data_IF_912188021396
#
_entry.id   IF_912188021396
#
_cell.length_a   1.000
_cell.length_b   1.000
_cell.length_c   1.000
_cell.angle_alpha   90.00
_cell.angle_beta   90.00
_cell.angle_gamma   90.00
#
_symmetry.space_group_name_H-M   'P 1'
#
loop_
_entity.id
_entity.type
_entity.pdbx_description
1 polymer ?
#
# COMPACT_ATOMS: atom_id res chain seq x y z
N UNK A 1 16.04 4.72 4.55
CA UNK A 1 15.59 3.41 4.60
C UNK A 1 14.94 3.28 3.44
N UNK A 2 14.48 2.34 2.98
CA UNK A 2 13.64 2.03 1.99
C UNK A 2 12.92 0.75 1.67
N UNK A 3 11.83 0.40 1.09
CA UNK A 3 11.40 -1.03 0.59
C UNK A 3 10.96 -0.86 -1.08
N UNK A 4 11.69 -1.85 -1.63
CA UNK A 4 11.77 -2.08 -3.43
C UNK A 4 10.59 -2.80 -3.86
N UNK A 5 8.85 -2.59 -4.44
CA UNK A 5 8.29 -3.24 -5.07
C UNK A 5 8.09 -3.21 -5.90
N UNK A 6 8.83 -4.50 -6.58
CA UNK A 6 9.10 -4.87 -8.36
C UNK A 6 7.30 -4.54 -8.87
N UNK A 7 7.07 -4.01 -9.77
CA UNK A 7 5.47 -3.74 -10.38
C UNK A 7 5.42 -5.29 -11.14
N UNK A 8 4.93 -6.04 -10.53
CA UNK A 8 3.77 -6.94 -11.70
C UNK A 8 2.92 -6.25 -12.19
N UNK A 9 2.19 -6.16 -12.69
CA UNK A 9 1.00 -5.68 -12.93
C UNK A 9 -0.17 -6.45 -11.79
N UNK A 10 -0.95 -5.67 -10.97
CA UNK A 10 -1.40 -5.94 -10.24
C UNK A 10 -2.40 -6.89 -10.75
N UNK A 11 -2.54 -8.04 -10.04
CA UNK A 11 -3.37 -9.27 -10.02
C UNK A 11 -3.85 -9.50 -8.66
N UNK A 12 -5.35 -9.48 -8.84
CA UNK A 12 -5.54 -10.49 -7.21
C UNK A 12 -5.50 -11.42 -6.52
N UNK A 13 -5.18 -12.25 -7.95
CA UNK A 13 -4.60 -13.67 -7.67
C UNK A 13 -3.40 -13.87 -7.61
N UNK A 14 -2.30 -13.15 -7.28
CA UNK A 14 -0.78 -13.19 -7.43
C UNK A 14 -0.37 -13.02 -5.90
N UNK A 15 1.19 -13.12 -5.97
CA UNK A 15 1.64 -13.37 -4.87
C UNK A 15 3.22 -12.61 -5.37
N UNK A 16 3.95 -11.20 -4.28
CA UNK A 16 5.23 -11.14 -4.87
C UNK A 16 6.06 -10.75 -3.66
N UNK A 17 7.23 -10.86 -3.77
CA UNK A 17 8.11 -10.50 -2.43
C UNK A 17 8.33 -8.65 -3.17
N UNK A 18 8.60 -7.92 -1.56
CA UNK A 18 9.20 -6.85 -1.50
C UNK A 18 10.78 -6.77 -0.94
N UNK A 19 11.03 -5.92 -1.12
CA UNK A 19 12.91 -6.09 -1.05
C UNK A 19 13.32 -4.87 -0.62
N UNK A 20 14.20 -4.84 0.53
CA UNK A 20 14.69 -3.75 1.38
C UNK A 20 16.01 -3.46 0.09
N UNK A 21 16.74 -2.71 0.60
CA UNK A 21 17.92 -1.72 0.44
C UNK A 21 19.45 -3.02 -0.02
N UNK A 22 19.28 -4.08 0.94
CA UNK A 22 20.12 -5.24 0.10
C UNK A 22 19.87 -5.92 -0.82
N UNK A 23 18.48 -6.36 -1.47
CA UNK A 23 17.77 -6.46 -2.49
C UNK A 23 17.40 -7.66 -1.42
N UNK A 24 17.56 -7.93 0.06
CA UNK A 24 16.84 -9.03 0.62
C UNK A 24 15.18 -8.97 0.34
N UNK A 25 14.86 -10.16 0.21
CA UNK A 25 12.97 -10.35 -0.08
C UNK A 25 12.68 -10.15 1.54
N UNK A 26 12.23 -8.91 2.30
CA UNK A 26 11.88 -8.56 3.77
C UNK A 26 10.41 -8.93 3.80
N UNK A 27 9.36 -9.24 2.65
CA UNK A 27 8.02 -9.28 2.42
C UNK A 27 7.29 -10.07 1.89
N UNK A 28 6.91 -10.73 1.98
CA UNK A 28 5.52 -11.69 0.87
C UNK A 28 4.28 -10.49 0.96
N UNK A 29 3.42 -10.33 -0.78
CA UNK A 29 2.49 -10.09 -0.46
C UNK A 29 1.28 -10.79 -0.98
N UNK A 30 0.43 -11.16 -0.45
CA UNK A 30 -0.65 -12.11 -1.39
C UNK A 30 -2.23 -11.57 -1.27
N UNK A 31 -2.43 -11.25 -2.54
CA UNK A 31 -3.56 -11.08 -2.95
C UNK A 31 -4.44 -12.36 -3.41
N UNK A 32 -5.90 -11.83 -2.65
CA UNK A 32 -6.95 -12.97 -2.47
C UNK A 32 -8.31 -11.80 -2.76
N UNK A 33 -8.99 -12.72 -3.76
CA UNK A 33 -10.36 -12.22 -3.97
C UNK A 33 -11.34 -13.77 -3.22
N UNK A 34 -12.16 -13.37 -2.09
CA UNK A 34 -13.09 -14.04 -1.39
C UNK A 34 -14.45 -13.18 -2.44
N UNK A 35 -15.44 -14.00 -1.42
CA UNK A 35 -16.86 -13.69 -1.75
C UNK A 35 -17.22 -12.53 -0.62
N UNK A 36 -16.38 -11.98 0.27
CA UNK A 36 -16.48 -10.59 1.09
C UNK A 36 -15.37 -9.68 0.39
N UNK A 37 -14.80 -9.80 -1.03
CA UNK A 37 -14.59 -8.86 -1.38
C UNK A 37 -12.54 -8.87 -1.58
N UNK A 38 -12.18 -8.04 -1.75
CA UNK A 38 -10.59 -8.26 -1.98
C UNK A 38 -10.04 -8.39 -0.67
N UNK A 39 -8.83 -8.87 0.00
CA UNK A 39 -7.92 -8.87 0.72
C UNK A 39 -6.38 -8.84 0.33
N UNK A 40 -6.06 -8.27 0.64
CA UNK A 40 -4.13 -8.47 0.41
C UNK A 40 -4.02 -8.59 2.07
N UNK A 41 -2.53 -9.64 1.85
CA UNK A 41 -2.02 -10.09 3.23
C UNK A 41 -0.23 -10.13 3.23
N UNK A 42 -0.06 -9.57 3.82
CA UNK A 42 1.73 -9.25 3.86
C UNK A 42 2.01 -10.19 5.22
N UNK A 43 3.17 -10.72 4.54
CA UNK A 43 4.05 -11.77 5.70
C UNK A 43 5.26 -11.29 5.54
N UNK A 44 5.93 -11.75 6.79
CA UNK A 44 7.83 -11.40 7.24
C UNK A 44 8.29 -12.97 6.64
N UNK A 45 9.30 -12.80 5.83
CA UNK A 45 9.95 -13.47 5.24
C UNK A 45 10.66 -14.73 6.14
N UNK A 46 11.10 -13.96 7.31
CA UNK A 46 11.93 -14.20 8.18
C UNK A 46 11.06 -15.37 9.01
N UNK A 47 9.78 -14.88 9.74
CA UNK A 47 9.48 -15.53 10.37
C UNK A 47 8.15 -16.51 9.59
N UNK A 48 7.50 -16.11 8.49
CA UNK A 48 5.93 -16.74 7.76
C UNK A 48 5.32 -16.12 8.36
N UNK A 49 5.31 -15.26 9.30
CA UNK A 49 4.04 -14.71 9.94
C UNK A 49 3.52 -13.85 9.38
N UNK A 50 1.86 -13.57 9.26
CA UNK A 50 1.04 -12.22 8.89
C UNK A 50 1.28 -11.09 9.52
N UNK A 51 1.75 -10.24 9.26
CA UNK A 51 2.60 -9.18 10.14
C UNK A 51 1.45 -7.41 9.64
N UNK A 52 0.38 -7.99 8.73
CA UNK A 52 -0.81 -7.10 8.16
C UNK A 52 -1.19 -7.59 7.00
N UNK A 53 -2.51 -6.85 7.30
CA UNK A 53 -3.71 -7.13 5.61
C UNK A 53 -4.04 -5.37 5.27
N UNK A 54 -4.89 -6.05 4.52
CA UNK A 54 -6.27 -5.07 3.81
C UNK A 54 -7.29 -5.61 3.79
N UNK A 55 -8.22 -4.84 4.32
CA UNK A 55 -9.75 -5.76 3.46
C UNK A 55 -10.63 -4.57 2.75
N UNK A 56 -11.17 -4.89 1.84
CA UNK A 56 -11.95 -4.06 1.09
C UNK A 56 -13.69 -4.22 1.44
N UNK A 57 -13.70 -3.20 1.55
CA UNK A 57 -15.42 -3.12 2.76
C UNK A 57 -16.26 -2.88 1.64
N UNK A 58 -17.51 -4.61 1.56
CA UNK A 58 -18.45 -4.33 0.91
C UNK A 58 -19.23 -3.42 1.13
N UNK A 59 -20.59 -3.17 0.02
CA UNK A 59 -21.55 -2.42 -0.41
C UNK A 59 -20.72 -0.86 0.13
N UNK A 60 -20.01 -0.43 -0.31
CA UNK A 60 -19.57 0.90 0.01
C UNK A 60 -19.84 1.21 -1.57
N UNK A 61 -20.21 2.42 -1.65
CA UNK A 61 -20.02 3.26 -3.18
C UNK A 61 -19.09 3.90 -3.87
N UNK A 62 -17.74 3.86 -2.85
CA UNK A 62 -16.35 4.55 -3.13
C UNK A 62 -15.52 3.09 -2.43
N UNK A 63 -14.45 2.99 -3.20
CA UNK A 63 -13.51 1.79 -2.72
C UNK A 63 -12.96 2.36 -1.31
N UNK A 64 -13.41 1.33 -0.66
CA UNK A 64 -12.91 1.43 1.05
C UNK A 64 -12.16 0.21 1.16
N UNK A 65 -10.93 0.39 1.71
CA UNK A 65 -10.24 -0.82 2.49
C UNK A 65 -10.05 -0.27 3.77
N UNK A 66 -9.87 -1.44 4.55
CA UNK A 66 -9.57 -1.00 5.79
C UNK A 66 -8.07 -1.54 6.41
N UNK A 67 -6.87 -1.50 7.03
CA UNK A 67 -5.82 -1.73 7.47
C UNK A 67 -5.80 -2.31 8.99
N UNK A 68 -5.27 -3.71 8.69
CA UNK A 68 -5.18 -4.04 10.06
C UNK A 68 -3.21 -4.84 9.90
N UNK A 69 -3.07 -4.35 11.50
CA UNK A 69 -1.85 -4.98 12.00
C UNK A 69 -2.03 -5.56 13.16
N UNK A 70 -1.36 -6.63 13.13
CA UNK A 70 -1.58 -7.91 14.38
C UNK A 70 -2.97 -8.00 14.88
N UNK A 71 -3.83 -8.42 13.99
CA UNK A 71 -5.55 -8.43 14.13
C UNK A 71 -5.95 -7.22 14.41
N UNK A 72 -5.53 -6.06 14.84
CA UNK A 72 -6.32 -4.91 14.98
C UNK A 72 -6.28 -3.75 13.71
N UNK A 73 -7.53 -3.41 13.83
CA UNK A 73 -8.04 -2.25 12.69
C UNK A 73 -7.23 -0.91 13.21
N UNK A 74 -6.46 -0.33 11.84
CA UNK A 74 -5.59 0.79 12.32
C UNK A 74 -6.51 1.41 12.04
N UNK A 75 -7.23 1.56 10.54
CA UNK A 75 -7.32 2.65 10.12
C UNK A 75 -8.15 2.41 8.84
N UNK A 76 -8.77 3.12 8.12
CA UNK A 76 -9.07 3.26 6.43
C UNK A 76 -8.31 4.04 5.87
N UNK A 77 -8.85 3.66 4.23
CA UNK A 77 -8.16 4.24 2.90
C UNK A 77 -9.50 3.98 2.53
N UNK A 78 -10.07 5.45 1.85
CA UNK A 78 -11.67 5.50 0.75
C UNK A 78 -10.83 6.53 -0.24
N UNK A 79 -11.48 6.25 -1.56
CA UNK A 79 -11.09 6.75 -2.86
C UNK A 79 -12.11 7.33 -2.81
N UNK A 80 -12.04 8.87 -2.30
CA UNK A 80 -12.78 10.24 -3.10
C UNK A 80 -13.39 10.75 -4.32
N UNK A 81 -14.98 10.98 -4.90
CA UNK A 81 -15.14 11.11 -5.93
C UNK A 81 -14.53 12.52 -6.64
N UNK A 82 -13.81 12.80 -7.53
CA UNK A 82 -12.76 13.77 -8.22
C UNK A 82 -13.09 13.73 -9.55
N UNK A 83 -13.28 14.89 -9.87
CA UNK A 83 -13.15 15.20 -11.58
C UNK A 83 -11.93 15.20 -12.45
N UNK A 84 -10.69 15.64 -11.67
CA UNK A 84 -9.48 15.67 -12.40
C UNK A 84 -8.82 14.91 -11.79
N UNK A 85 -7.98 14.70 -10.63
CA UNK A 85 -7.37 13.86 -9.98
C UNK A 85 -8.04 12.71 -8.56
N UNK A 86 -7.19 11.72 -8.87
CA UNK A 86 -7.63 10.86 -7.47
C UNK A 86 -7.46 11.74 -6.30
N UNK A 87 -8.52 11.48 -5.39
CA UNK A 87 -7.83 11.87 -4.10
C UNK A 87 -8.73 10.89 -2.64
N UNK A 88 -7.95 10.49 -1.97
CA UNK A 88 -7.85 9.32 -1.09
C UNK A 88 -8.36 10.15 0.25
N UNK A 89 -9.55 9.75 1.07
CA UNK A 89 -9.58 9.79 2.08
C UNK A 89 -8.89 8.96 3.69
N UNK A 90 -8.09 9.29 3.95
CA UNK A 90 -6.67 8.26 4.79
C UNK A 90 -7.22 8.69 6.49
N UNK A 91 -7.95 7.82 6.85
CA UNK A 91 -8.15 7.80 8.67
C UNK A 91 -7.52 6.78 9.01
N UNK A 92 -6.23 7.04 8.59
CA UNK A 92 -5.13 5.81 9.49
C UNK A 92 -3.56 6.56 10.05
N UNK A 93 -3.08 6.73 11.09
CA UNK A 93 -2.30 7.28 12.02
C UNK A 93 -2.28 8.70 11.97
N UNK A 94 -3.46 9.44 11.59
CA UNK A 94 -3.20 11.25 11.43
C UNK A 94 -2.26 11.63 9.88
N UNK A 95 -2.01 10.59 9.33
CA UNK A 95 -1.68 10.72 7.95
C UNK A 95 -2.31 11.38 6.80
N UNK A 96 -1.82 12.14 5.86
CA UNK A 96 -2.43 12.81 4.58
C UNK A 96 -1.00 12.11 3.61
N UNK A 97 -1.75 12.23 2.68
CA UNK A 97 -1.26 11.94 1.05
C UNK A 97 -1.48 12.94 0.10
N UNK A 98 -0.16 13.46 -0.18
CA UNK A 98 -0.19 14.34 -1.38
C UNK A 98 0.64 14.05 -2.53
N UNK A 99 0.60 14.25 -3.84
CA UNK A 99 1.20 14.14 -5.25
C UNK A 99 0.22 13.51 -5.89
N UNK A 100 1.23 12.80 -6.93
CA UNK A 100 0.76 11.57 -7.97
C UNK A 100 0.34 10.65 -7.20
N UNK A 101 -0.91 9.84 -7.04
CA UNK A 101 -0.96 8.95 -6.62
C UNK A 101 -1.43 7.92 -7.61
N UNK A 102 -1.93 8.19 -8.63
CA UNK A 102 -1.88 7.45 -9.88
C UNK A 102 -0.61 7.21 -10.66
N UNK A 103 0.80 8.26 -10.41
CA UNK A 103 1.82 7.88 -11.03
C UNK A 103 3.17 7.38 -10.10
N UNK A 104 2.40 6.95 -8.81
CA UNK A 104 4.02 6.71 -7.96
C UNK A 104 4.49 7.61 -7.35
N UNK A 105 4.31 8.70 -7.45
CA UNK A 105 5.04 9.77 -7.18
C UNK A 105 4.60 10.89 -6.14
N UNK A 106 4.62 10.37 -5.26
CA UNK A 106 3.53 11.18 -3.72
C UNK A 106 4.51 11.07 -2.66
N UNK A 107 3.82 11.67 -0.98
CA UNK A 107 4.14 11.63 -0.10
C UNK A 107 2.90 11.58 0.70
N UNK A 108 4.01 11.38 2.28
CA UNK A 108 3.00 10.56 2.91
C UNK A 108 3.75 12.16 4.17
N UNK A 109 2.68 12.42 4.46
CA UNK A 109 2.74 13.29 5.83
C UNK A 109 2.32 13.11 7.18
N UNK A 110 2.56 13.86 8.14
CA UNK A 110 2.15 13.55 9.48
C UNK A 110 2.35 15.32 9.88
N UNK A 111 1.48 16.35 10.65
CA UNK A 111 1.41 17.42 11.08
C UNK A 111 2.79 18.34 10.32
N UNK A 112 2.42 18.27 8.96
CA UNK A 112 3.19 19.06 8.16
C UNK A 112 4.74 18.20 7.60
N UNK A 113 4.74 17.48 8.37
CA UNK A 113 5.92 17.05 8.11
C UNK A 113 6.27 15.01 7.29
N UNK A 114 6.91 15.55 6.12
CA UNK A 114 7.11 14.33 5.77
C UNK A 114 7.88 13.01 5.98
N UNK A 115 6.73 12.17 6.34
CA UNK A 115 7.24 10.91 7.03
C UNK A 115 7.62 9.57 6.01
N UNK A 116 7.41 9.84 4.75
CA UNK A 116 7.17 8.78 3.80
C UNK A 116 7.42 9.59 2.07
N UNK A 117 8.49 9.41 1.90
CA UNK A 117 7.75 9.40 -0.23
C UNK A 117 7.76 8.22 -0.75
N UNK A 118 7.38 8.00 -1.85
CA UNK A 118 6.82 7.17 -2.72
C UNK A 118 7.47 7.62 -3.57
N UNK A 119 8.22 6.88 -4.97
CA UNK A 119 8.07 7.20 -6.19
C UNK A 119 8.38 6.03 -6.65
N UNK A 120 8.49 6.40 -8.31
CA UNK A 120 8.50 4.98 -9.37
C UNK A 120 10.20 5.51 -9.50
N UNK A 121 10.87 4.28 -9.83
CA UNK A 121 12.32 4.11 -10.84
C UNK A 121 12.28 3.15 -11.31
N UNK A 122 12.99 3.70 -12.21
CA UNK A 122 13.24 3.13 -13.48
C UNK A 122 14.84 2.23 -13.40
N UNK A 123 14.81 0.90 -13.05
CA UNK A 123 15.78 -0.03 -12.92
C UNK A 123 15.78 -1.07 -14.38
N UNK A 124 16.83 -0.75 -14.59
CA UNK A 124 17.29 -1.30 -15.79
C UNK A 124 16.35 -2.48 -16.70
N UNK A 125 15.50 -2.86 -16.19
CA UNK A 125 14.50 -3.88 -16.88
C UNK A 125 12.98 -4.07 -16.43
N UNK A 126 12.61 -2.76 -15.09
CA UNK A 126 11.47 -2.87 -15.19
C UNK A 126 11.32 -1.42 -13.90
N UNK A 127 10.44 -1.24 -13.79
CA UNK A 127 10.09 0.32 -12.91
C UNK A 127 9.77 -0.44 -12.01
N UNK A 128 10.59 0.18 -10.84
CA UNK A 128 10.72 -0.07 -9.60
C UNK A 128 9.83 1.25 -8.39
N UNK A 129 8.85 0.31 -7.71
CA UNK A 129 8.41 1.35 -6.61
C UNK A 129 9.15 1.68 -5.61
N UNK A 130 9.43 2.86 -4.97
CA UNK A 130 10.53 2.63 -3.53
C UNK A 130 9.74 3.16 -2.55
N UNK A 131 9.69 3.06 -1.23
CA UNK A 131 8.98 3.51 -0.59
C UNK A 131 10.12 4.02 0.47
N UNK A 132 10.33 5.33 0.87
CA UNK A 132 11.59 5.97 1.47
C UNK A 132 11.37 6.31 2.72
N UNK A 133 11.60 6.09 4.30
CA UNK A 133 11.12 6.09 5.30
C UNK A 133 12.38 6.70 6.29
N UNK A 134 12.30 7.52 7.04
CA UNK A 134 13.36 8.02 8.49
C UNK A 134 13.16 6.56 9.71
N UNK A 135 12.01 6.61 9.76
CA UNK A 135 11.66 5.92 11.04
C UNK A 135 11.12 4.30 10.83
N UNK A 136 11.76 3.32 11.52
CA UNK A 136 11.94 2.19 10.96
C UNK A 136 10.50 1.19 11.46
N UNK A 137 9.56 2.05 12.30
CA UNK A 137 8.29 1.66 12.94
C UNK A 137 7.51 2.24 11.81
N UNK A 138 7.97 3.09 10.64
CA UNK A 138 7.08 3.81 9.84
C UNK A 138 7.03 2.17 8.64
N UNK A 139 7.93 1.39 8.49
CA UNK A 139 8.09 0.94 7.37
C UNK A 139 6.53 0.07 7.02
N UNK A 140 6.01 -0.80 8.15
CA UNK A 140 5.11 -1.94 8.07
C UNK A 140 3.78 -1.06 7.60
N UNK A 141 3.69 -0.47 8.17
CA UNK A 141 2.54 1.11 8.06
C UNK A 141 2.13 1.95 7.16
N UNK A 142 3.38 2.22 6.31
CA UNK A 142 3.63 2.72 5.37
C UNK A 142 3.26 1.63 3.87
N UNK A 143 4.07 0.70 4.13
CA UNK A 143 3.75 -0.35 2.88
C UNK A 143 2.25 -0.78 2.99
N UNK A 144 1.84 -0.79 4.19
CA UNK A 144 0.14 -0.93 4.19
C UNK A 144 -0.56 -0.06 3.10
N UNK A 145 -0.25 1.44 3.77
CA UNK A 145 -0.62 2.24 3.38
C UNK A 145 -0.92 2.50 1.95
N UNK A 146 0.35 2.26 1.02
CA UNK A 146 1.04 2.34 -0.48
C UNK A 146 -0.14 1.21 -0.95
N UNK A 147 -0.05 -0.31 -0.32
CA UNK A 147 -1.34 -0.86 -0.96
C UNK A 147 -2.32 -1.19 -0.80
N UNK A 148 -3.16 -0.36 -0.16
CA UNK A 148 -4.28 -0.08 0.30
C UNK A 148 -4.50 1.08 -1.11
N UNK A 149 -4.14 1.82 -1.07
CA UNK A 149 -3.84 3.32 -2.05
C UNK A 149 -4.06 2.92 -3.49
N UNK A 150 -3.15 1.70 -3.51
CA UNK A 150 -2.80 0.27 -4.90
C UNK A 150 -3.80 0.06 -5.43
N UNK A 151 -4.87 -0.93 -4.44
CA UNK A 151 -5.99 -2.08 -4.00
C UNK A 151 -7.35 -0.54 -4.61
N UNK A 152 -6.95 0.41 -4.12
CA UNK A 152 -8.18 1.44 -4.55
C UNK A 152 -8.22 2.17 -5.83
N UNK A 153 -7.37 1.83 -6.29
CA UNK A 153 -6.76 2.53 -7.85
C UNK A 153 -8.07 1.59 -8.60
N UNK A 154 -6.92 -0.01 -8.04
CA UNK A 154 -7.60 -1.11 -9.47
C UNK A 154 -8.85 -1.56 -9.31
N UNK A 155 -9.30 -1.08 -8.18
CA UNK A 155 -10.79 -1.58 -7.69
C UNK A 155 -11.96 -0.70 -8.20
N UNK A 156 -11.65 -0.31 -9.62
CA UNK A 156 -12.98 -0.11 -10.53
C UNK A 156 -12.40 -0.23 -11.87
N UNK A 157 -11.75 -1.47 -12.52
CA UNK A 157 -11.59 -1.85 -13.60
C UNK A 157 -11.84 -3.22 -13.77
N UNK A 158 -12.78 -3.42 -12.37
CA UNK A 158 -13.54 -4.80 -12.46
C UNK A 158 -15.04 -4.85 -12.60
#
# INVERSE_FOLDING_TARGET
MGLYIRPRIFSWTDSYDVYDESGEARYEVRAEFFSLGHQIHVYDKRTGQEVGSIHEKLLRFLPTFEIVIGGRLQGTVRKELTFLRPRYQVDYRGWAVEGDLLGWDYRVTQGGQVVMAISKELLSWSDTYVLRYDNPADEMPGLLLVLAIDAANCSRDD
#
